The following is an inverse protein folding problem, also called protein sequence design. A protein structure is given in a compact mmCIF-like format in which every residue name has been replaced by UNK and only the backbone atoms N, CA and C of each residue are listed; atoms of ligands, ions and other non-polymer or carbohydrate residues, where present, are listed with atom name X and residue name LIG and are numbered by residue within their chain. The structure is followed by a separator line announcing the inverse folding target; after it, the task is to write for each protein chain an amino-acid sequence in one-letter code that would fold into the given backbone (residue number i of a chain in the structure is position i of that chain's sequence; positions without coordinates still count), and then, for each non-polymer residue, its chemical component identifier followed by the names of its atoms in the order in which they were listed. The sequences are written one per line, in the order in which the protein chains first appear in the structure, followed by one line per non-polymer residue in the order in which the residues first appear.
data_IF_701982712673
#
_entry.id   IF_701982712673
#
_cell.length_a   1.000
_cell.length_b   1.000
_cell.length_c   1.000
_cell.angle_alpha   90.00
_cell.angle_beta   90.00
_cell.angle_gamma   90.00
#
_symmetry.space_group_name_H-M   'P 1'
#
loop_
_entity.id
_entity.type
_entity.pdbx_description
1 polymer ?
#
# COMPACT_ATOMS: atom_id res chain seq x y z
N UNK A 1 -3.34 22.44 -29.47
CA UNK A 1 -3.34 23.41 -30.88
C UNK A 1 -4.82 23.74 -30.30
N UNK A 2 -5.25 25.12 -30.71
CA UNK A 2 -6.70 25.19 -30.39
C UNK A 2 -7.08 25.37 -32.07
N UNK A 3 -8.16 24.29 -31.55
CA UNK A 3 -9.44 24.52 -32.99
C UNK A 3 -10.45 24.77 -32.84
N UNK A 4 -10.92 26.15 -33.43
CA UNK A 4 -11.82 27.09 -33.53
C UNK A 4 -13.26 26.30 -34.65
N UNK A 5 -14.23 26.43 -33.48
CA UNK A 5 -15.80 25.86 -34.76
C UNK A 5 -15.83 26.94 -34.83
N UNK A 6 -16.76 27.44 -35.64
CA UNK A 6 -17.85 28.05 -36.31
C UNK A 6 -19.30 27.83 -36.46
N UNK A 7 -20.26 28.26 -35.54
CA UNK A 7 -21.54 27.62 -36.05
C UNK A 7 -22.22 28.56 -36.34
N UNK A 8 -22.99 28.82 -37.55
CA UNK A 8 -23.68 29.22 -38.40
C UNK A 8 -25.19 29.78 -38.04
N UNK A 9 -25.72 30.47 -36.98
CA UNK A 9 -27.29 30.27 -36.82
C UNK A 9 -27.34 31.42 -37.61
N UNK A 10 -28.44 31.34 -38.80
CA UNK A 10 -29.49 31.97 -39.10
C UNK A 10 -30.52 32.94 -38.96
N UNK A 11 -30.23 33.92 -38.85
CA UNK A 11 -30.93 35.18 -38.14
C UNK A 11 -29.89 36.74 -38.80
N UNK A 12 -30.59 37.82 -39.20
CA UNK A 12 -30.01 38.20 -39.35
C UNK A 12 -28.60 39.35 -38.77
N UNK A 13 -28.18 39.04 -37.94
CA UNK A 13 -27.00 39.60 -37.29
C UNK A 13 -26.37 38.21 -36.76
N UNK A 14 -24.69 38.56 -37.59
CA UNK A 14 -23.81 37.55 -37.80
C UNK A 14 -23.46 37.77 -36.08
N UNK A 15 -23.21 36.50 -35.68
CA UNK A 15 -23.06 36.79 -33.62
C UNK A 15 -21.75 35.36 -33.45
N UNK A 16 -20.51 35.76 -33.82
CA UNK A 16 -19.33 35.08 -33.70
C UNK A 16 -19.42 34.96 -32.56
N UNK A 17 -20.18 33.96 -31.43
CA UNK A 17 -19.55 33.61 -30.25
C UNK A 17 -18.44 32.44 -29.94
N UNK A 18 -17.35 33.26 -29.66
CA UNK A 18 -16.15 32.16 -29.60
C UNK A 18 -16.50 31.55 -28.48
N UNK A 19 -16.66 29.70 -28.80
CA UNK A 19 -17.23 28.99 -27.78
C UNK A 19 -15.41 28.29 -27.93
N UNK A 20 -14.50 28.67 -26.92
CA UNK A 20 -13.00 28.23 -26.22
C UNK A 20 -13.82 27.24 -25.67
N UNK A 21 -13.84 25.54 -26.15
CA UNK A 21 -13.53 24.50 -25.57
C UNK A 21 -12.02 24.19 -25.21
N UNK A 22 -12.40 23.60 -24.04
CA UNK A 22 -10.82 23.01 -23.71
C UNK A 22 -10.84 21.72 -23.58
N UNK A 23 -10.45 21.47 -24.74
CA UNK A 23 -10.10 19.90 -25.86
C UNK A 23 -8.64 19.43 -24.22
N UNK A 24 -9.02 18.32 -23.57
CA UNK A 24 -7.43 18.10 -22.62
C UNK A 24 -6.44 18.23 -23.57
N UNK A 25 -5.11 19.20 -23.62
CA UNK A 25 -4.13 18.52 -24.52
C UNK A 25 -3.17 17.29 -24.18
N UNK A 26 -2.85 16.55 -24.89
CA UNK A 26 -2.76 15.34 -24.33
C UNK A 26 -0.91 15.48 -23.96
N UNK A 27 -0.90 15.73 -22.85
CA UNK A 27 0.31 16.26 -22.14
C UNK A 27 0.67 15.29 -20.67
N UNK A 28 -0.96 14.62 -20.48
CA UNK A 28 -0.79 13.64 -19.22
C UNK A 28 -0.05 12.60 -19.52
N UNK A 29 0.80 12.16 -18.67
CA UNK A 29 1.77 10.72 -19.05
C UNK A 29 1.56 10.11 -17.66
N UNK A 30 0.73 9.02 -17.18
CA UNK A 30 0.29 8.54 -15.92
C UNK A 30 1.84 7.87 -15.75
N UNK A 31 1.83 8.22 -14.24
CA UNK A 31 3.17 7.55 -13.30
C UNK A 31 2.78 6.19 -13.53
N UNK A 32 4.22 5.43 -13.57
CA UNK A 32 4.56 4.21 -12.87
C UNK A 32 4.59 3.52 -11.86
N UNK A 33 5.32 4.67 -10.78
CA UNK A 33 5.60 4.68 -9.31
C UNK A 33 5.11 5.20 -8.37
N UNK A 34 5.19 4.65 -7.20
CA UNK A 34 4.28 5.60 -5.56
C UNK A 34 6.02 5.56 -4.78
N UNK A 35 5.78 6.50 -3.98
CA UNK A 35 6.37 6.39 -2.95
C UNK A 35 5.55 7.16 -1.66
N UNK A 36 5.59 6.24 -0.56
CA UNK A 36 5.21 6.84 1.24
C UNK A 36 6.03 7.14 2.04
N UNK A 37 5.66 8.31 2.94
CA UNK A 37 6.73 8.88 3.78
C UNK A 37 6.57 7.67 4.95
N UNK A 38 6.17 6.41 4.88
CA UNK A 38 5.65 5.35 5.82
C UNK A 38 4.65 4.51 5.44
N UNK A 39 5.31 3.00 4.52
CA UNK A 39 4.21 2.01 3.92
C UNK A 39 3.88 1.28 5.23
N UNK A 40 3.95 1.56 6.45
CA UNK A 40 3.93 0.43 7.78
C UNK A 40 3.88 1.66 8.91
N UNK A 41 2.31 1.25 9.22
CA UNK A 41 2.29 2.40 10.77
C UNK A 41 1.76 1.34 11.58
N UNK A 42 2.61 1.37 13.35
CA UNK A 42 1.93 0.92 13.81
C UNK A 42 0.64 1.29 15.06
N UNK A 43 0.06 2.57 14.50
CA UNK A 43 -0.62 3.08 14.86
C UNK A 43 -1.19 4.02 14.01
N UNK A 44 -2.47 4.66 14.22
CA UNK A 44 -3.57 5.71 13.47
C UNK A 44 -2.15 6.82 13.41
N UNK A 45 -1.84 7.45 11.94
CA UNK A 45 -1.58 8.24 11.59
C UNK A 45 -1.55 9.16 10.43
N UNK A 46 -0.93 10.15 9.99
CA UNK A 46 -0.81 10.25 8.82
C UNK A 46 0.24 9.87 7.76
N UNK A 47 0.10 9.34 6.51
CA UNK A 47 0.83 9.62 5.67
C UNK A 47 0.98 10.21 4.26
N UNK A 48 2.63 11.14 3.77
CA UNK A 48 2.42 11.90 2.56
C UNK A 48 2.80 10.89 2.06
N UNK A 49 1.75 10.56 0.42
CA UNK A 49 1.72 9.80 -0.68
C UNK A 49 2.25 10.76 -2.02
N UNK A 50 3.51 10.49 -2.67
CA UNK A 50 4.49 10.91 -3.59
C UNK A 50 4.26 10.38 -4.57
N UNK A 51 4.00 10.56 -6.16
CA UNK A 51 3.79 10.87 -7.33
C UNK A 51 5.67 10.51 -7.77
N UNK A 52 6.25 9.49 -7.89
CA UNK A 52 7.63 9.73 -8.31
C UNK A 52 7.77 9.86 -9.94
N UNK A 53 6.70 9.69 -10.89
CA UNK A 53 6.89 10.09 -12.21
C UNK A 53 5.49 10.33 -12.94
N UNK A 54 5.75 10.36 -14.16
CA UNK A 54 4.52 10.69 -14.99
C UNK A 54 4.65 12.39 -14.93
N UNK A 55 3.53 12.85 -15.57
CA UNK A 55 3.58 14.33 -15.77
C UNK A 55 1.60 14.73 -16.17
N UNK A 56 1.56 16.16 -15.64
CA UNK A 56 -0.22 16.13 -15.64
C UNK A 56 -0.16 17.45 -16.79
N UNK A 57 -1.00 16.87 -17.94
CA UNK A 57 -1.20 17.63 -18.71
C UNK A 57 -1.95 19.12 -17.80
N UNK A 58 -1.51 20.61 -18.59
CA UNK A 58 -2.65 21.84 -17.74
C UNK A 58 -3.88 21.66 -17.75
N UNK A 59 -4.60 21.56 -16.35
CA UNK A 59 -5.65 21.68 -15.73
C UNK A 59 -5.85 20.25 -15.52
N UNK A 60 -5.06 19.20 -15.71
CA UNK A 60 -5.34 18.02 -15.09
C UNK A 60 -4.48 17.70 -13.82
N UNK A 61 -5.30 16.60 -12.62
CA UNK A 61 -4.86 16.85 -11.14
C UNK A 61 -4.59 15.44 -11.31
N UNK A 62 -3.87 14.74 -10.14
CA UNK A 62 -3.82 13.88 -9.67
C UNK A 62 -4.74 13.35 -8.41
N UNK A 63 -5.31 12.26 -8.78
CA UNK A 63 -6.82 12.22 -7.97
C UNK A 63 -6.34 10.30 -7.13
N UNK A 64 -6.51 10.87 -5.73
CA UNK A 64 -6.13 9.40 -4.85
C UNK A 64 -7.36 8.82 -4.62
N UNK A 65 -7.86 7.49 -4.57
CA UNK A 65 -8.73 6.66 -4.28
C UNK A 65 -8.68 5.71 -3.24
N UNK A 66 -9.36 5.18 -3.00
CA UNK A 66 -9.70 3.74 -1.91
C UNK A 66 -10.86 3.24 -2.41
N UNK A 67 -10.48 1.47 -2.58
CA UNK A 67 -11.33 1.05 -2.55
C UNK A 67 -10.68 -0.05 -4.24
N UNK A 68 -10.69 0.76 -5.25
CA UNK A 68 -10.36 0.83 -6.65
C UNK A 68 -10.34 2.11 -7.38
N UNK A 69 -9.47 1.99 -8.53
CA UNK A 69 -9.21 2.96 -9.41
C UNK A 69 -10.21 3.63 -9.42
N UNK A 70 -10.77 4.80 -9.73
CA UNK A 70 -11.92 5.40 -9.44
C UNK A 70 -12.56 4.92 -8.76
N UNK A 71 -12.68 4.19 -7.51
CA UNK A 71 -13.63 4.07 -6.32
C UNK A 71 -14.02 5.53 -5.92
N UNK A 72 -13.62 5.90 -4.45
CA UNK A 72 -13.95 6.78 -3.32
C UNK A 72 -12.71 7.83 -3.53
N UNK A 73 -12.98 8.82 -4.18
CA UNK A 73 -11.95 9.69 -4.01
C UNK A 73 -11.76 10.79 -2.28
N UNK A 74 -10.67 10.72 -2.31
CA UNK A 74 -10.00 10.96 -1.05
C UNK A 74 -9.39 12.37 -1.01
N UNK A 75 -8.30 12.17 -2.43
CA UNK A 75 -7.73 13.71 -2.31
C UNK A 75 -7.47 13.95 -3.83
N UNK A 76 -7.58 15.77 -4.31
CA UNK A 76 -7.06 15.53 -5.59
C UNK A 76 -5.72 16.55 -5.38
N UNK A 77 -5.04 16.79 -6.31
CA UNK A 77 -3.84 17.62 -6.58
C UNK A 77 -3.01 17.79 -7.71
N UNK A 78 -2.95 19.23 -7.87
CA UNK A 78 -2.19 19.60 -9.33
C UNK A 78 -0.54 19.59 -9.33
N UNK A 79 0.01 18.90 -7.81
CA UNK A 79 0.81 18.58 -7.41
C UNK A 79 1.59 16.76 -7.63
N UNK A 80 2.69 17.03 -7.49
CA UNK A 80 2.97 14.89 -7.19
C UNK A 80 3.06 14.93 -5.59
N UNK A 81 2.29 15.35 -4.66
CA UNK A 81 2.33 15.07 -3.66
C UNK A 81 1.15 15.54 -3.23
N UNK A 82 0.38 14.23 -2.37
CA UNK A 82 -0.66 14.27 -1.37
C UNK A 82 -0.21 13.79 0.38
N UNK A 83 -0.59 15.16 0.98
CA UNK A 83 0.18 15.16 2.32
C UNK A 83 -1.02 15.19 3.32
N UNK A 84 -0.45 14.75 4.28
CA UNK A 84 -1.26 14.71 5.91
C UNK A 84 -2.76 14.01 5.54
N UNK A 85 -2.84 12.63 4.55
CA UNK A 85 -3.47 11.84 4.54
C UNK A 85 -3.69 10.41 5.54
N UNK A 86 -4.86 10.31 6.11
CA UNK A 86 -4.99 9.81 7.47
C UNK A 86 -5.71 8.18 7.73
N UNK A 87 -4.10 7.26 7.81
CA UNK A 87 -4.46 6.24 7.97
C UNK A 87 -5.09 5.27 9.28
N UNK A 88 -6.39 4.93 9.32
CA UNK A 88 -6.60 4.43 10.46
C UNK A 88 -6.12 2.40 10.23
N UNK A 89 -6.37 2.08 9.50
CA UNK A 89 -6.36 0.50 8.89
C UNK A 89 -5.94 0.19 7.93
N UNK A 90 -5.70 -0.56 7.40
CA UNK A 90 -5.02 -1.27 6.01
C UNK A 90 -5.52 -0.52 5.13
N UNK A 91 -4.74 0.23 3.91
CA UNK A 91 -5.74 0.60 2.99
C UNK A 91 -5.18 0.63 1.74
N UNK A 92 -4.91 0.50 0.75
CA UNK A 92 -4.88 0.26 -0.50
C UNK A 92 -5.32 1.76 -1.01
N UNK A 93 -4.45 2.61 -2.04
CA UNK A 93 -4.76 3.83 -2.33
C UNK A 93 -3.99 3.28 -3.61
N UNK A 94 -5.25 4.23 -4.58
CA UNK A 94 -5.19 3.85 -6.17
C UNK A 94 -4.84 5.74 -6.92
N UNK A 95 -4.10 5.20 -7.53
CA UNK A 95 -3.92 6.98 -8.01
C UNK A 95 -4.13 6.83 -9.29
N UNK A 96 -4.65 8.03 -10.27
CA UNK A 96 -4.97 8.29 -11.03
C UNK A 96 -4.95 9.45 -11.68
N UNK A 97 -4.81 9.94 -13.03
CA UNK A 97 -4.51 11.38 -13.72
C UNK A 97 -6.20 11.78 -14.05
N UNK A 98 -6.71 12.49 -13.72
CA UNK A 98 -7.71 12.60 -14.61
C UNK A 98 -7.36 13.57 -15.84
N UNK A 99 -7.64 12.93 -16.58
CA UNK A 99 -7.46 13.09 -18.51
C UNK A 99 -8.15 12.50 -18.68
N UNK A 100 -8.60 12.56 -19.93
CA UNK A 100 -9.53 12.38 -20.90
C UNK A 100 -8.80 10.72 -21.52
N UNK A 101 -7.95 10.58 -21.04
CA UNK A 101 -6.94 9.42 -21.88
C UNK A 101 -7.04 7.95 -21.22
N UNK A 102 -7.15 8.25 -19.81
CA UNK A 102 -6.82 6.86 -19.24
C UNK A 102 -7.44 6.56 -18.04
N UNK A 103 -7.34 5.28 -18.52
CA UNK A 103 -7.85 3.82 -18.15
C UNK A 103 -6.80 3.60 -17.00
N UNK A 104 -5.81 3.55 -16.60
CA UNK A 104 -4.96 3.00 -16.42
C UNK A 104 -4.71 3.76 -15.10
N UNK A 105 -4.52 3.51 -13.73
CA UNK A 105 -4.15 3.55 -12.67
C UNK A 105 -3.37 2.25 -11.79
N UNK A 106 -2.39 3.03 -10.91
CA UNK A 106 -1.55 2.29 -9.74
C UNK A 106 -1.75 2.35 -8.45
N UNK A 107 -1.41 1.31 -7.53
CA UNK A 107 -1.67 1.68 -6.65
C UNK A 107 -0.36 1.36 -5.45
N UNK A 108 -0.56 1.86 -4.36
CA UNK A 108 0.04 1.72 -2.95
C UNK A 108 -0.67 1.18 -1.78
N UNK A 109 0.23 -0.04 -1.48
CA UNK A 109 -0.54 -0.40 -0.04
C UNK A 109 0.18 0.17 1.35
N UNK A 110 -0.52 0.68 2.05
CA UNK A 110 0.00 1.27 2.96
C UNK A 110 -0.81 0.42 4.38
N UNK A 111 -0.45 -0.43 5.18
CA UNK A 111 -0.14 -1.16 5.89
C UNK A 111 -0.21 -0.86 7.51
N UNK A 112 -1.64 -1.35 8.08
CA UNK A 112 -1.72 -0.93 9.52
C UNK A 112 -1.05 -2.62 10.44
N UNK A 113 0.24 -1.97 11.03
CA UNK A 113 1.17 -3.18 11.47
C UNK A 113 0.07 -3.77 12.90
N UNK A 114 -0.09 -4.79 13.16
CA UNK A 114 -0.42 -6.02 14.23
C UNK A 114 0.43 -6.17 15.15
N UNK A 115 0.17 -5.96 16.05
CA UNK A 115 1.21 -6.49 17.63
C UNK A 115 0.82 -7.47 17.59
N UNK A 116 1.91 -8.06 18.01
CA UNK A 116 1.76 -9.96 18.17
C UNK A 116 1.50 -10.12 19.53
N UNK A 117 1.06 -11.15 19.79
CA UNK A 117 0.55 -11.29 21.53
C UNK A 117 1.01 -12.98 21.79
N UNK A 118 2.36 -12.49 23.19
CA UNK A 118 3.03 -13.57 23.73
C UNK A 118 1.89 -15.21 23.83
N UNK A 119 2.93 -16.23 23.11
CA UNK A 119 2.00 -17.45 23.48
C UNK A 119 2.07 -17.97 25.09
N UNK A 120 0.92 -18.83 25.32
CA UNK A 120 0.70 -19.20 26.68
C UNK A 120 1.41 -20.44 26.76
N UNK A 121 2.20 -21.29 25.69
CA UNK A 121 2.76 -22.23 26.70
C UNK A 121 3.46 -22.75 25.13
N UNK A 122 4.53 -23.54 25.38
CA UNK A 122 5.62 -24.02 24.38
C UNK A 122 5.11 -25.81 24.48
N UNK A 123 5.19 -26.69 23.50
CA UNK A 123 4.75 -28.21 23.67
C UNK A 123 6.17 -28.65 23.15
N UNK A 124 6.99 -29.83 23.45
CA UNK A 124 7.89 -30.69 22.67
C UNK A 124 6.98 -32.08 22.46
N UNK A 125 7.64 -32.47 21.21
CA UNK A 125 6.95 -33.85 20.57
C UNK A 125 7.67 -35.06 21.74
N UNK A 126 8.65 -34.95 22.11
CA UNK A 126 9.29 -35.80 23.68
C UNK A 126 10.22 -34.67 24.33
N UNK A 127 9.88 -34.96 25.73
CA UNK A 127 10.64 -33.78 26.31
C UNK A 127 12.08 -34.22 26.99
N UNK A 128 12.23 -35.99 26.83
CA UNK A 128 13.68 -36.32 27.61
C UNK A 128 14.08 -37.50 26.13
N UNK A 129 14.89 -36.98 25.95
CA UNK A 129 16.30 -37.32 24.82
C UNK A 129 17.05 -38.26 25.76
N UNK A 130 16.96 -39.81 25.13
CA UNK A 130 18.78 -40.66 25.86
C UNK A 130 19.77 -40.18 25.10
N UNK A 131 19.66 -39.64 24.04
CA UNK A 131 21.09 -39.64 23.16
C UNK A 131 20.56 -38.05 22.10
N UNK A 132 21.30 -37.22 21.29
CA UNK A 132 21.27 -36.61 20.80
C UNK A 132 19.78 -37.07 19.53
N UNK A 133 18.98 -35.83 19.13
CA UNK A 133 17.74 -36.28 18.35
C UNK A 133 17.24 -35.02 18.26
N UNK A 134 16.29 -35.51 17.39
CA UNK A 134 14.98 -34.37 16.30
C UNK A 134 13.92 -34.31 17.39
N UNK A 135 13.36 -32.84 17.73
CA UNK A 135 11.98 -32.93 18.19
C UNK A 135 11.05 -31.58 17.78
N UNK A 136 10.45 -31.95 17.73
CA UNK A 136 9.38 -30.82 16.97
C UNK A 136 8.61 -29.90 18.15
N UNK A 137 8.38 -28.55 18.21
CA UNK A 137 7.69 -27.77 19.02
C UNK A 137 6.70 -27.00 18.59
N UNK A 138 5.28 -27.40 19.67
CA UNK A 138 4.56 -26.26 19.02
C UNK A 138 4.02 -25.15 19.90
N UNK A 139 3.48 -24.30 19.27
CA UNK A 139 3.23 -23.04 20.06
C UNK A 139 2.04 -23.03 20.16
N UNK A 140 1.09 -22.95 21.65
CA UNK A 140 -0.11 -22.55 22.22
C UNK A 140 -0.56 -21.43 22.24
N UNK A 141 -1.55 -20.74 22.35
CA UNK A 141 -1.98 -19.30 22.46
C UNK A 141 -1.11 -18.18 21.93
N UNK A 142 -1.21 -17.29 21.90
CA UNK A 142 -0.55 -16.06 21.03
C UNK A 142 -1.26 -15.53 19.88
N UNK A 143 -0.21 -14.87 19.59
CA UNK A 143 -0.01 -14.52 17.68
C UNK A 143 0.79 -13.63 17.61
N UNK A 144 0.57 -13.68 16.00
CA UNK A 144 2.51 -13.16 15.32
C UNK A 144 1.66 -12.09 14.88
N UNK A 145 1.99 -10.59 15.13
CA UNK A 145 1.90 -9.61 14.30
C UNK A 145 2.23 -9.33 12.71
N UNK A 146 1.65 -8.13 12.24
CA UNK A 146 2.47 -8.29 11.03
C UNK A 146 4.14 -8.06 10.72
N UNK A 147 3.95 -9.50 9.67
CA UNK A 147 5.73 -9.70 9.40
C UNK A 147 6.40 -10.07 10.57
N UNK A 148 5.53 -11.01 11.63
CA UNK A 148 6.30 -10.91 12.64
C UNK A 148 6.42 -12.98 12.46
N UNK A 149 7.90 -13.03 13.50
CA UNK A 149 7.71 -14.80 13.39
C UNK A 149 8.37 -15.36 14.94
N UNK A 150 7.80 -16.28 14.96
CA UNK A 150 8.28 -17.07 16.46
C UNK A 150 9.61 -17.17 16.30
N UNK A 151 10.19 -17.40 17.47
CA UNK A 151 11.74 -17.33 17.80
C UNK A 151 11.88 -18.53 18.74
N UNK A 152 12.70 -19.78 18.41
CA UNK A 152 13.05 -20.74 19.30
C UNK A 152 14.05 -20.04 20.04
N UNK A 153 14.38 -19.74 21.14
CA UNK A 153 15.27 -19.85 22.14
C UNK A 153 16.01 -20.81 22.63
N UNK A 154 17.58 -21.23 22.67
CA UNK A 154 18.28 -22.20 23.88
C UNK A 154 18.97 -21.62 24.92
N UNK A 155 18.62 -22.22 26.56
CA UNK A 155 18.93 -21.47 27.87
C UNK A 155 18.37 -20.15 28.16
N UNK A 156 17.97 -19.30 27.01
CA UNK A 156 17.72 -18.08 27.14
C UNK A 156 16.75 -17.28 26.29
N UNK A 157 15.66 -16.52 26.77
CA UNK A 157 15.08 -15.57 25.45
C UNK A 157 15.85 -14.31 25.04
N UNK A 158 17.40 -14.23 25.58
CA UNK A 158 18.01 -13.46 24.42
C UNK A 158 18.96 -13.92 23.98
N UNK A 159 19.53 -13.24 22.90
CA UNK A 159 20.56 -13.82 22.15
C UNK A 159 19.97 -14.68 20.50
N UNK A 160 21.04 -15.25 19.60
CA UNK A 160 20.37 -15.47 18.32
C UNK A 160 19.54 -16.93 18.70
N UNK A 161 18.18 -16.91 17.71
CA UNK A 161 17.19 -17.94 18.43
C UNK A 161 17.46 -19.37 17.43
N UNK A 162 17.62 -20.51 17.99
CA UNK A 162 18.29 -21.98 17.30
C UNK A 162 17.18 -21.67 16.04
N UNK A 163 15.72 -21.40 16.29
CA UNK A 163 15.15 -21.49 15.20
C UNK A 163 13.96 -20.26 14.55
N UNK A 164 13.51 -19.96 13.62
CA UNK A 164 12.22 -19.25 13.37
C UNK A 164 11.24 -19.42 12.68
N UNK A 165 10.17 -19.06 12.82
CA UNK A 165 8.82 -20.11 12.39
C UNK A 165 7.68 -18.92 12.35
N UNK A 166 7.10 -18.84 11.01
CA UNK A 166 6.16 -18.00 10.64
C UNK A 166 4.68 -18.77 11.29
N UNK A 167 4.74 -20.32 11.30
CA UNK A 167 3.84 -20.99 12.20
C UNK A 167 3.73 -21.02 13.42
N UNK A 168 2.99 -21.44 13.66
CA UNK A 168 3.23 -21.85 15.49
C UNK A 168 3.57 -23.65 15.58
N UNK A 169 4.44 -23.78 14.95
CA UNK A 169 5.28 -24.83 14.64
C UNK A 169 6.52 -25.08 14.50
N UNK A 170 7.52 -25.32 15.47
CA UNK A 170 8.98 -25.53 14.95
C UNK A 170 9.13 -27.16 14.66
N UNK A 171 9.57 -27.64 13.26
CA UNK A 171 9.79 -29.23 13.08
C UNK A 171 11.31 -28.64 13.02
N UNK A 172 11.68 -30.49 12.97
CA UNK A 172 12.82 -30.88 12.90
C UNK A 172 13.88 -30.22 13.41
N UNK A 173 13.97 -30.00 15.16
CA UNK A 173 14.84 -29.47 15.56
C UNK A 173 16.22 -29.84 16.27
N UNK A 174 17.04 -29.93 15.91
CA UNK A 174 17.89 -31.13 16.08
C UNK A 174 18.30 -30.78 17.29
N UNK A 175 18.72 -31.53 18.62
CA UNK A 175 18.72 -31.48 19.58
C UNK A 175 20.31 -32.20 20.01
N UNK A 176 21.41 -31.24 20.39
CA UNK A 176 22.31 -32.30 20.28
C UNK A 176 22.93 -32.40 22.20
N UNK A 177 23.47 -33.66 22.32
CA UNK A 177 24.20 -33.20 23.46
C UNK A 177 24.86 -32.39 24.53
#
# INVERSE_FOLDING_TARGET
MKKTVYAIIAISTVFLANINYSQCTNGTVMCTSLSASADTLCNPGNVTITVDDGTLGAGSEWQLYTGSCAGTLVAATATNSFTNIPILSTTTFYIKADSCNSSSCISIDIVMATSSNDPTSLNVSNDTLCAAGVVDFTISGGSLGTLANWELYSSSCTGSPIASSASNTFSNITISS
#
